data_IF_653939693028
#
_entry.id   IF_653939693028
#
_cell.length_a   1.000
_cell.length_b   1.000
_cell.length_c   1.000
_cell.angle_alpha   90.00
_cell.angle_beta   90.00
_cell.angle_gamma   90.00
#
_symmetry.space_group_name_H-M   'P 1'
#
loop_
_entity.id
_entity.type
_entity.pdbx_description
1 polymer ?
#
# COMPACT_ATOMS: atom_id res chain seq x y z
N UNK A 1 14.09 -18.01 9.11
CA UNK A 1 13.11 -16.46 9.96
C UNK A 1 12.97 -16.51 11.09
N UNK A 2 13.50 -15.54 12.10
CA UNK A 2 13.05 -15.69 13.51
C UNK A 2 11.36 -15.29 13.47
N UNK A 3 10.88 -15.34 14.48
CA UNK A 3 9.50 -15.04 15.13
C UNK A 3 9.20 -13.45 14.58
N UNK A 4 9.92 -12.83 15.03
CA UNK A 4 9.45 -11.36 14.96
C UNK A 4 9.31 -11.10 13.47
N UNK A 5 10.58 -11.61 12.22
CA UNK A 5 10.83 -11.12 10.99
C UNK A 5 8.79 -11.51 10.31
N UNK A 6 8.73 -13.20 10.91
CA UNK A 6 7.16 -13.60 10.21
C UNK A 6 6.20 -12.91 10.77
N UNK A 7 5.97 -12.81 12.09
CA UNK A 7 5.27 -11.95 12.90
C UNK A 7 5.02 -10.57 11.87
N UNK A 8 5.42 -9.50 11.74
CA UNK A 8 5.92 -8.02 10.79
C UNK A 8 5.73 -8.52 9.64
N UNK A 9 5.92 -9.80 8.79
CA UNK A 9 5.67 -9.84 7.76
C UNK A 9 4.21 -10.59 7.78
N UNK A 10 3.52 -11.10 8.36
CA UNK A 10 1.69 -11.25 8.26
C UNK A 10 1.08 -10.21 8.65
N UNK A 11 1.69 -9.02 9.90
CA UNK A 11 0.65 -8.18 10.35
C UNK A 11 1.15 -6.63 9.64
N UNK A 12 1.93 -6.77 9.35
CA UNK A 12 1.97 -4.73 8.78
C UNK A 12 2.44 -5.06 7.02
N UNK A 13 3.10 -6.36 6.40
CA UNK A 13 3.37 -6.66 4.90
C UNK A 13 2.56 -6.90 4.24
N UNK A 14 2.15 -8.09 5.26
CA UNK A 14 1.24 -9.14 4.00
C UNK A 14 0.10 -8.54 3.06
N UNK A 15 -1.01 -7.57 3.99
CA UNK A 15 -2.34 -7.30 4.23
C UNK A 15 -1.98 -6.36 3.35
N UNK A 16 -0.79 -5.61 2.62
CA UNK A 16 -0.66 -4.65 1.78
C UNK A 16 -0.68 -5.62 0.42
N UNK A 17 0.58 -6.73 0.07
CA UNK A 17 0.61 -7.00 -1.07
C UNK A 17 1.58 -6.23 -2.36
N UNK A 18 1.44 -6.51 -3.01
CA UNK A 18 2.21 -6.09 -4.45
C UNK A 18 1.38 -5.76 -5.13
N UNK A 19 -0.09 -5.80 -5.06
CA UNK A 19 -1.31 -5.95 -6.18
C UNK A 19 -2.21 -5.17 -5.76
N UNK A 20 -2.94 -4.32 -6.59
CA UNK A 20 -3.96 -2.89 -6.75
C UNK A 20 -3.73 -2.13 -5.65
N UNK A 21 -2.31 -1.63 -5.71
CA UNK A 21 -1.92 0.05 -4.86
C UNK A 21 -0.19 -0.52 -4.84
N UNK A 22 0.44 0.50 -4.51
CA UNK A 22 1.93 0.71 -5.52
C UNK A 22 2.82 1.34 -3.75
N UNK A 23 1.86 1.12 -3.07
CA UNK A 23 3.25 1.17 -1.50
C UNK A 23 4.22 0.28 -1.74
N UNK A 24 3.89 -0.76 -1.92
CA UNK A 24 5.39 -1.77 -1.72
C UNK A 24 5.98 -1.61 -3.12
N UNK A 25 5.66 -1.25 -3.92
CA UNK A 25 6.53 -1.61 -5.45
C UNK A 25 6.85 -0.33 -6.05
N UNK A 26 6.51 0.86 -4.83
CA UNK A 26 7.63 1.85 -6.07
C UNK A 26 8.59 2.70 -4.69
N UNK A 27 9.25 3.23 -5.41
CA UNK A 27 9.95 4.15 -4.36
C UNK A 27 9.25 5.68 -3.98
N UNK A 28 9.40 5.71 -2.70
CA UNK A 28 8.10 6.98 -2.17
C UNK A 28 9.14 7.01 -0.97
N UNK A 29 9.04 8.65 0.01
CA UNK A 29 9.22 8.79 1.24
C UNK A 29 8.16 9.80 1.11
N UNK A 30 7.89 10.40 2.73
CA UNK A 30 7.34 11.85 2.86
C UNK A 30 7.45 13.30 1.76
N UNK A 31 8.39 13.13 1.18
CA UNK A 31 8.53 14.15 -0.03
C UNK A 31 7.62 14.05 -0.92
N UNK A 32 7.01 12.95 -1.26
CA UNK A 32 6.56 12.65 -2.40
C UNK A 32 5.36 11.39 -2.52
N UNK A 33 4.75 11.34 -1.41
CA UNK A 33 3.50 11.18 -0.99
C UNK A 33 2.25 10.93 -2.33
N UNK A 34 2.44 12.27 -2.85
CA UNK A 34 1.57 12.25 -4.11
C UNK A 34 1.54 11.18 -4.51
N UNK A 35 2.36 10.40 -5.40
CA UNK A 35 2.65 9.18 -5.96
C UNK A 35 1.80 8.07 -5.58
N UNK A 36 1.81 7.93 -4.06
CA UNK A 36 0.81 6.63 -3.85
C UNK A 36 -0.38 6.85 -4.78
N UNK A 37 -1.02 5.17 -4.92
CA UNK A 37 -2.42 4.99 -4.95
C UNK A 37 -3.31 4.85 -4.11
N UNK A 38 -3.41 5.95 -3.43
CA UNK A 38 -4.74 6.38 -2.27
C UNK A 38 -6.40 5.55 -2.79
N UNK A 39 -6.39 5.70 -4.08
CA UNK A 39 -7.80 4.66 -4.00
C UNK A 39 -7.62 3.69 -4.21
N UNK A 40 -6.29 2.85 -4.73
CA UNK A 40 -6.17 1.44 -4.93
C UNK A 40 -5.56 0.38 -3.32
N UNK A 41 -5.29 1.73 -2.40
CA UNK A 41 -4.77 1.39 -1.21
C UNK A 41 -5.80 1.16 -0.34
N UNK A 42 -6.69 1.95 -0.24
CA UNK A 42 -8.01 2.09 0.79
C UNK A 42 -8.81 1.23 1.21
N UNK A 43 -9.07 -0.05 0.27
CA UNK A 43 -9.31 -1.19 0.55
C UNK A 43 -8.35 -2.16 1.60
N UNK A 44 -7.17 -2.30 1.39
CA UNK A 44 -5.83 -2.85 1.86
C UNK A 44 -6.27 -2.44 3.60
N UNK A 45 -6.10 -1.07 3.87
CA UNK A 45 -5.86 -0.31 4.88
C UNK A 45 -7.06 -0.91 5.52
N UNK A 46 -8.53 -0.62 4.96
CA UNK A 46 -9.82 -1.09 5.65
C UNK A 46 -9.77 -1.96 6.19
N UNK A 47 -9.07 -3.27 5.40
CA UNK A 47 -9.05 -4.82 5.90
C UNK A 47 -8.29 -4.32 7.45
N UNK A 48 -7.17 -3.52 7.36
CA UNK A 48 -6.00 -3.92 8.45
C UNK A 48 -7.19 -3.25 9.51
N UNK A 49 -7.37 -2.36 9.00
CA UNK A 49 -8.65 -1.63 10.03
C UNK A 49 -9.66 -2.51 11.29
N UNK A 50 -10.18 -2.71 10.09
CA UNK A 50 -11.40 -3.37 10.38
C UNK A 50 -11.58 -5.13 10.68
N UNK A 51 -10.85 -5.75 9.99
CA UNK A 51 -10.57 -7.08 9.65
C UNK A 51 -11.78 -7.17 8.87
N UNK A 52 -12.38 -6.83 8.01
CA UNK A 52 -12.91 -7.67 7.01
C UNK A 52 -12.89 -6.50 5.67
N UNK A 53 -13.59 -7.50 4.47
CA UNK A 53 -13.42 -6.58 3.45
C UNK A 53 -13.98 -5.49 2.83
N UNK A 54 -13.65 -4.42 2.28
CA UNK A 54 -14.23 -3.35 1.82
C UNK A 54 -15.44 -4.14 0.76
N UNK A 55 -16.87 -3.21 1.40
CA UNK A 55 -17.71 -3.79 0.20
C UNK A 55 -18.61 -2.19 -0.08
N UNK A 56 -18.39 -1.88 -1.16
CA UNK A 56 -20.05 -0.90 -1.73
C UNK A 56 -20.91 -1.55 -1.95
N UNK A 57 -22.21 -1.98 -1.58
CA UNK A 57 -23.47 -2.52 -1.87
C UNK A 57 -24.31 -1.76 -1.90
N UNK A 58 -24.59 -0.74 -1.42
CA UNK A 58 -25.45 0.68 -1.73
C UNK A 58 -25.28 1.00 -3.20
N UNK A 59 -24.36 0.90 -3.79
CA UNK A 59 -24.56 1.39 -5.56
C UNK A 59 -23.93 2.91 -5.64
N UNK A 60 -23.65 3.60 -4.26
CA UNK A 60 -23.24 4.63 -4.22
C UNK A 60 -21.37 4.73 -5.14
N UNK A 61 -21.50 5.44 -5.88
CA UNK A 61 -20.01 5.01 -6.76
C UNK A 61 -19.14 5.98 -5.87
N UNK A 62 -18.63 5.62 -4.72
CA UNK A 62 -17.88 5.97 -4.05
C UNK A 62 -17.71 5.77 -2.17
N UNK A 63 -16.36 6.41 -1.62
CA UNK A 63 -16.58 6.41 -0.25
C UNK A 63 -16.67 7.71 0.17
N UNK A 64 -17.69 7.82 1.38
CA UNK A 64 -17.90 8.95 2.18
C UNK A 64 -15.99 9.14 2.78
N UNK A 65 -15.84 10.79 2.75
CA UNK A 65 -14.49 11.32 2.68
C UNK A 65 -14.22 10.81 4.46
N UNK A 66 -15.19 11.69 5.13
CA UNK A 66 -14.82 10.79 6.38
C UNK A 66 -14.51 9.67 6.79
N UNK A 67 -14.86 8.59 6.01
CA UNK A 67 -14.38 7.50 6.46
C UNK A 67 -12.94 6.81 5.36
N UNK A 68 -13.11 7.24 4.09
CA UNK A 68 -11.72 7.52 3.12
C UNK A 68 -10.83 7.25 4.14
N UNK A 69 -10.76 9.28 4.64
CA UNK A 69 -9.81 10.03 5.28
C UNK A 69 -9.88 8.86 6.47
N UNK A 70 -10.31 9.06 7.59
CA UNK A 70 -9.94 7.82 8.41
C UNK A 70 -9.17 7.11 8.34
N UNK A 71 -9.51 5.66 7.49
CA UNK A 71 -8.74 4.86 7.08
C UNK A 71 -7.60 5.54 6.59
N UNK A 72 -7.17 5.83 5.63
CA UNK A 72 -6.19 6.21 5.31
C UNK A 72 -5.07 7.05 6.39
N UNK A 73 -5.15 7.64 6.87
CA UNK A 73 -5.03 8.59 8.06
C UNK A 73 -4.03 7.74 9.33
N UNK A 74 -4.98 6.61 9.16
CA UNK A 74 -5.15 5.76 10.45
C UNK A 74 -3.17 5.33 9.79
N UNK A 75 -2.96 4.70 9.24
CA UNK A 75 -1.72 4.34 8.51
C UNK A 75 -0.78 4.75 7.69
N UNK A 76 -0.92 6.46 7.06
CA UNK A 76 -0.08 7.36 6.68
C UNK A 76 -0.46 8.76 6.95
N UNK A 77 0.63 9.42 7.02
CA UNK A 77 1.05 10.36 8.16
C UNK A 77 0.58 11.30 6.54
N UNK A 78 -0.78 11.64 6.44
CA UNK A 78 -0.97 12.57 5.52
C UNK A 78 -2.83 13.08 6.00
N UNK A 79 -2.69 14.73 5.22
CA UNK A 79 -3.77 15.40 5.80
C UNK A 79 -4.81 14.83 5.16
N UNK A 80 -6.42 15.17 5.19
CA UNK A 80 -7.47 15.01 4.15
C UNK A 80 -7.23 16.56 2.81
N UNK A 81 -6.88 17.42 3.37
CA UNK A 81 -6.30 18.04 2.04
C UNK A 81 -5.58 18.04 1.25
N UNK A 82 -4.35 17.45 1.42
CA UNK A 82 -3.62 16.28 0.80
C UNK A 82 -4.00 15.39 0.25
N UNK A 83 -4.79 14.58 0.85
CA UNK A 83 -6.02 13.21 -0.06
C UNK A 83 -7.18 13.52 -0.70
N UNK A 84 -7.56 15.05 -0.92
CA UNK A 84 -8.98 15.40 -1.65
C UNK A 84 -7.82 16.13 -3.43
N UNK A 85 -6.42 16.38 -3.00
CA UNK A 85 -5.26 16.66 -4.51
C UNK A 85 -4.93 15.67 -4.97
N UNK A 86 -4.69 14.46 -3.98
CA UNK A 86 -3.52 13.51 -4.31
C UNK A 86 -4.40 12.43 -5.27
N UNK A 87 -5.91 12.20 -4.21
CA UNK A 87 -6.79 11.14 -4.57
C UNK A 87 -8.07 11.44 -5.49
N UNK A 88 -8.72 10.64 -6.07
CA UNK A 88 -9.38 11.02 -7.08
C UNK A 88 -10.74 10.93 -5.94
N UNK A 89 -11.29 12.61 -6.24
CA UNK A 89 -12.16 12.68 -4.96
C UNK A 89 -13.15 13.75 -5.59
N UNK A 90 -14.30 13.63 -5.90
CA UNK A 90 -15.63 14.42 -6.00
C UNK A 90 -16.20 15.55 -4.27
N UNK A 91 -15.59 16.57 -5.01
CA UNK A 91 -16.29 17.73 -4.16
C UNK A 91 -18.18 17.85 -4.06
N UNK A 92 -18.46 17.70 -4.92
CA UNK A 92 -20.23 17.74 -4.76
C UNK A 92 -20.92 16.94 -3.99
N UNK A 93 -20.23 15.48 -4.43
CA UNK A 93 -20.56 14.70 -3.25
C UNK A 93 -19.89 13.99 -2.05
N UNK A 94 -18.70 15.08 -1.88
CA UNK A 94 -17.72 14.52 -1.09
C UNK A 94 -17.60 13.27 -0.38
N UNK A 95 -16.94 12.37 -1.94
CA UNK A 95 -16.82 11.05 -1.83
C UNK A 95 -15.41 11.30 -2.54
N UNK A 96 -14.70 10.01 -1.73
CA UNK A 96 -13.47 9.14 -3.29
C UNK A 96 -13.97 8.20 -3.86
N UNK A 97 -13.61 8.40 -5.05
CA UNK A 97 -13.71 6.93 -6.07
C UNK A 97 -13.00 5.96 -5.58
N UNK A 98 -13.80 4.86 -5.78
CA UNK A 98 -13.41 3.74 -5.13
C UNK A 98 -13.92 2.41 -6.43
N UNK A 99 -13.05 1.89 -7.25
CA UNK A 99 -13.14 0.53 -7.80
C UNK A 99 -12.04 -1.04 -7.44
N UNK A 100 -13.77 -1.75 -7.48
CA UNK A 100 -12.90 -3.24 -6.87
C UNK A 100 -12.42 -3.69 -7.92
N UNK A 101 -10.92 -3.89 -7.56
CA UNK A 101 -10.19 -5.24 -8.32
C UNK A 101 -10.75 -5.92 -8.82
N UNK A 102 -10.06 -5.98 -10.36
CA UNK A 102 -10.44 -6.81 -11.22
C UNK A 102 -12.03 -6.62 -12.06
N UNK A 103 -12.29 -5.03 -11.70
CA UNK A 103 -13.08 -3.92 -13.02
C UNK A 103 -12.33 -3.50 -13.38
N UNK A 104 -12.80 -2.80 -14.50
CA UNK A 104 -11.95 -1.79 -15.64
C UNK A 104 -10.76 -2.34 -16.10
N UNK A 105 -9.62 -1.41 -16.25
CA UNK A 105 -8.57 -1.92 -17.58
C UNK A 105 -7.40 -2.78 -16.41
N UNK A 106 -8.15 -2.78 -14.85
CA UNK A 106 -6.91 -3.06 -14.35
C UNK A 106 -6.37 -5.04 -14.51
N UNK A 107 -5.23 -5.08 -15.03
CA UNK A 107 -5.04 -6.27 -15.23
C UNK A 107 -3.91 -6.76 -14.45
N UNK A 108 -4.00 -8.11 -13.86
CA UNK A 108 -2.91 -8.47 -12.75
C UNK A 108 -1.84 -8.86 -13.71
N UNK A 109 -0.99 -8.76 -12.39
CA UNK A 109 0.90 -9.72 -13.26
C UNK A 109 1.40 -10.65 -12.27
N UNK A 110 1.96 -11.37 -12.65
CA UNK A 110 2.76 -12.56 -11.88
C UNK A 110 3.77 -11.98 -10.81
N UNK A 111 4.15 -10.55 -10.95
CA UNK A 111 4.85 -10.08 -9.77
C UNK A 111 3.80 -9.50 -8.39
N UNK A 112 2.73 -9.25 -8.58
CA UNK A 112 1.14 -8.88 -7.98
C UNK A 112 1.20 -10.03 -7.30
N UNK A 113 1.29 -11.16 -7.66
CA UNK A 113 0.98 -12.49 -6.87
C UNK A 113 2.00 -12.64 -5.91
N UNK A 114 3.29 -11.93 -5.68
CA UNK A 114 4.43 -11.91 -4.94
C UNK A 114 4.18 -12.07 -3.78
N UNK A 115 4.64 -13.08 -2.79
CA UNK A 115 4.49 -12.79 -1.44
C UNK A 115 5.78 -12.11 -0.01
N UNK A 116 5.20 -11.15 0.46
CA UNK A 116 6.19 -10.64 1.16
C UNK A 116 6.59 -11.28 2.23
N UNK A 117 7.98 -11.31 2.22
CA UNK A 117 8.81 -11.99 3.26
C UNK A 117 9.84 -10.82 4.19
N UNK A 118 9.48 -10.49 5.63
CA UNK A 118 10.88 -9.81 6.14
C UNK A 118 11.60 -10.47 6.69
N UNK A 119 12.96 -10.42 6.35
CA UNK A 119 14.31 -10.98 6.31
C UNK A 119 15.17 -10.16 7.34
N UNK A 120 14.74 -8.87 7.96
CA UNK A 120 15.67 -7.88 8.43
C UNK A 120 14.77 -6.74 9.25
N UNK A 121 15.33 -6.62 10.40
CA UNK A 121 14.14 -5.49 11.13
C UNK A 121 15.46 -5.05 12.15
N UNK A 122 15.30 -3.26 11.40
CA UNK A 122 16.20 -2.36 12.16
C UNK A 122 15.80 -1.23 12.47
N UNK A 123 16.20 -1.59 14.00
CA UNK A 123 15.41 -0.14 14.66
C UNK A 123 16.30 1.10 14.48
N UNK A 124 15.93 2.19 14.35
CA UNK A 124 16.40 3.38 14.26
C UNK A 124 16.82 4.79 15.90
N UNK A 125 17.25 5.10 15.72
CA UNK A 125 17.41 6.10 17.06
C UNK A 125 16.30 7.11 17.09
N UNK A 126 15.71 7.57 15.74
CA UNK A 126 15.01 8.69 15.12
C UNK A 126 13.26 7.87 15.54
N UNK A 127 13.29 6.37 15.82
CA UNK A 127 11.84 6.08 16.22
C UNK A 127 11.18 5.04 15.17
N UNK A 128 11.75 5.22 13.75
CA UNK A 128 11.67 4.62 12.54
C UNK A 128 12.47 3.24 12.89
N UNK A 129 11.67 2.22 11.83
CA UNK A 129 11.99 1.07 11.78
C UNK A 129 11.85 0.33 10.88
N UNK A 130 13.29 0.14 9.93
CA UNK A 130 13.41 -0.39 8.60
C UNK A 130 13.39 -1.98 8.26
N UNK A 131 11.84 -2.35 7.34
CA UNK A 131 11.55 -3.57 7.40
C UNK A 131 12.45 -4.03 5.94
N UNK A 132 13.85 -5.04 5.64
CA UNK A 132 14.14 -5.88 4.62
C UNK A 132 12.77 -6.35 4.16
N UNK A 133 12.61 -6.29 3.28
CA UNK A 133 11.68 -7.65 2.36
C UNK A 133 12.47 -7.67 0.96
N UNK A 134 11.58 -9.80 1.09
CA UNK A 134 11.94 -9.84 0.26
C UNK A 134 10.51 -10.35 -0.70
N UNK A 135 10.44 -9.97 -1.81
CA UNK A 135 9.12 -10.22 -2.73
C UNK A 135 9.36 -11.74 -3.39
N UNK A 136 8.64 -12.56 -2.85
CA UNK A 136 9.03 -13.88 -3.58
C UNK A 136 7.42 -14.53 -3.96
N UNK A 137 7.84 -15.12 -5.49
CA UNK A 137 6.88 -15.59 -6.26
C UNK A 137 6.70 -17.17 -6.69
N UNK A 138 5.66 -17.50 -5.91
CA UNK A 138 5.94 -18.90 -5.69
C UNK A 138 5.39 -19.93 -7.11
N UNK A 139 4.59 -18.75 -8.06
CA UNK A 139 4.00 -19.59 -9.40
C UNK A 139 4.76 -19.72 -10.29
N UNK A 140 6.28 -19.35 -10.36
CA UNK A 140 7.24 -19.38 -11.06
C UNK A 140 8.35 -20.57 -10.62
N UNK A 141 8.88 -21.10 -10.65
CA UNK A 141 10.23 -22.56 -10.60
C UNK A 141 11.59 -21.55 -10.12
N UNK A 142 10.83 -20.19 -9.69
CA UNK A 142 12.29 -19.72 -9.44
C UNK A 142 12.16 -19.20 -7.27
N UNK A 143 12.86 -19.89 -6.61
CA UNK A 143 13.75 -19.45 -6.06
C UNK A 143 13.86 -18.55 -5.17
N UNK A 144 14.19 -17.43 -6.08
CA UNK A 144 14.60 -16.14 -5.58
C UNK A 144 13.56 -15.25 -5.64
N UNK A 145 14.06 -13.96 -4.94
CA UNK A 145 13.63 -12.88 -4.43
C UNK A 145 13.07 -12.47 -5.65
N UNK A 146 11.77 -12.03 -6.07
CA UNK A 146 11.59 -10.93 -7.25
C UNK A 146 12.42 -9.72 -7.14
N UNK A 147 12.05 -8.90 -6.06
CA UNK A 147 12.56 -7.76 -5.97
C UNK A 147 12.96 -8.07 -3.92
N UNK A 148 14.00 -7.12 -3.61
CA UNK A 148 14.12 -6.90 -2.57
C UNK A 148 13.91 -5.36 -2.25
N UNK A 149 13.08 -4.43 -1.15
CA UNK A 149 13.08 -3.88 -0.94
C UNK A 149 13.08 -2.98 0.59
N UNK A 150 12.77 -2.03 1.55
CA UNK A 150 12.92 -1.16 2.34
C UNK A 150 11.83 -0.66 2.83
N UNK A 151 11.09 -1.64 3.95
CA UNK A 151 9.85 -0.65 3.82
C UNK A 151 10.21 0.17 5.14
N UNK A 152 9.76 1.51 5.30
CA UNK A 152 10.15 2.28 6.64
C UNK A 152 8.47 2.39 6.83
N UNK A 153 8.63 2.05 8.89
CA UNK A 153 7.43 2.40 9.47
C UNK A 153 7.48 3.14 10.39
N UNK A 154 6.96 3.86 11.26
CA UNK A 154 6.89 4.54 12.54
C UNK A 154 5.45 4.45 13.14
N UNK A 155 5.96 3.19 14.76
CA UNK A 155 5.46 3.02 15.49
C UNK A 155 4.65 4.15 16.28
N UNK A 156 2.95 4.04 16.29
CA UNK A 156 2.32 5.10 17.27
C UNK A 156 2.50 5.34 18.31
N UNK A 157 2.32 5.79 19.16
CA UNK A 157 1.69 5.76 20.81
C UNK A 157 1.15 4.23 21.42
N UNK A 158 -0.34 4.67 20.46
CA UNK A 158 -1.49 3.48 20.56
C UNK A 158 -0.88 2.68 20.10
N UNK A 159 0.12 2.32 19.34
CA UNK A 159 0.17 0.83 18.98
C UNK A 159 0.00 0.71 17.29
N UNK A 160 -0.48 1.89 16.52
CA UNK A 160 -0.86 1.61 15.07
C UNK A 160 0.73 2.34 14.60
N UNK A 161 0.33 1.50 13.15
CA UNK A 161 2.05 1.28 12.18
C UNK A 161 1.78 2.78 10.99
N UNK A 162 2.19 3.64 11.42
CA UNK A 162 2.51 4.45 10.07
C UNK A 162 3.83 4.00 9.08
N UNK A 163 2.96 3.94 7.46
CA UNK A 163 4.13 3.82 6.80
C UNK A 163 4.52 5.17 5.99
N UNK A 164 6.10 5.01 6.32
CA UNK A 164 6.82 6.62 6.08
C UNK A 164 7.50 6.69 4.62
N UNK A 165 7.96 5.30 4.52
CA UNK A 165 8.88 5.18 2.91
C UNK A 165 9.18 3.87 2.41
N UNK A 166 8.98 3.52 1.13
CA UNK A 166 9.79 2.46 0.84
C UNK A 166 10.73 2.55 -0.35
N UNK A 167 11.66 2.08 -0.68
CA UNK A 167 13.08 1.91 -1.24
C UNK A 167 12.86 0.42 -1.90
N UNK A 168 12.96 0.53 -3.13
CA UNK A 168 13.40 -0.95 -4.23
C UNK A 168 15.09 -0.93 -4.08
N UNK A 169 15.65 -2.47 -3.55
CA UNK A 169 17.02 -2.30 -3.48
C UNK A 169 17.72 -2.64 -5.42
N UNK A 170 18.82 -2.47 -5.28
CA UNK A 170 19.57 -2.55 -6.49
C UNK A 170 18.93 -1.99 -7.82
N UNK A 171 19.03 -3.04 -8.92
CA UNK A 171 17.88 -2.73 -10.09
C UNK A 171 16.77 -3.51 -9.71
N UNK A 172 16.36 -3.69 -8.64
CA UNK A 172 14.70 -4.39 -8.83
C UNK A 172 14.06 -3.81 -9.23
N UNK A 173 13.80 -2.58 -9.08
CA UNK A 173 12.84 -1.16 -10.35
C UNK A 173 12.48 -1.81 -11.38
N UNK A 174 13.68 -2.85 -12.52
CA UNK A 174 13.50 -2.91 -13.47
C UNK A 174 12.76 -3.72 -13.87
N UNK A 175 12.74 -5.00 -12.69
CA UNK A 175 11.83 -5.86 -12.59
C UNK A 175 10.27 -5.98 -12.52
N UNK A 176 10.33 -4.50 -12.01
CA UNK A 176 8.41 -4.40 -11.39
C UNK A 176 8.14 -4.03 -13.17
N UNK A 177 6.71 -4.27 -13.13
CA UNK A 177 6.16 -4.24 -14.24
C UNK A 177 5.08 -2.53 -14.00
N UNK A 178 4.87 -1.38 -15.03
CA UNK A 178 5.00 -0.06 -14.79
C UNK A 178 3.54 -0.31 -14.04
N UNK A 179 3.19 0.76 -12.99
CA UNK A 179 2.45 0.32 -12.40
C UNK A 179 1.25 0.88 -12.93
N UNK A 180 -0.04 0.52 -13.10
CA UNK A 180 -1.36 0.88 -13.56
C UNK A 180 -2.33 1.37 -12.05
N UNK A 181 -2.64 2.37 -11.94
CA UNK A 181 -3.32 3.48 -11.06
C UNK A 181 -4.64 2.80 -11.01
N UNK A 182 -5.28 2.39 -10.00
CA UNK A 182 -6.54 1.60 -10.02
C UNK A 182 -7.72 2.62 -10.44
N UNK A 183 -7.30 3.85 -10.69
CA UNK A 183 -8.67 4.77 -11.33
C UNK A 183 -7.58 6.28 -11.90
N UNK A 184 -8.08 6.34 -13.16
CA UNK A 184 -7.13 7.13 -13.57
C UNK A 184 -7.95 8.46 -13.19
N UNK A 185 -6.47 9.48 -12.68
CA UNK A 185 -7.04 10.78 -12.31
C UNK A 185 -7.58 11.64 -13.74
N UNK A 186 -8.78 12.55 -13.87
CA UNK A 186 -9.32 13.04 -14.93
C UNK A 186 -8.31 14.28 -14.80
N UNK A 187 -7.44 14.14 -16.10
CA UNK A 187 -6.68 14.97 -16.37
C UNK A 187 -7.20 16.26 -17.10
N UNK A 188 -7.72 17.06 -16.20
CA UNK A 188 -8.33 18.83 -16.45
C UNK A 188 -7.42 19.32 -17.12
#
# INVERSE_FOLDING_TARGET
>A
LNEECLEYSEKYVGPLGYQGNNLLCSNWNIENMQDLDYNGIFEYLYNMKYGEKFSNETGVAGVTADEFESVIMTYLPVTAEELKEWAVYDEQSNTYAWQRLGCGNYAPTHFGLSLPEVIEIKYNEDGTVVLTINAVCDSVVCNDAVITHELTVKFQNDGSVHYVGNRILDNGIDNIPKYQYRLDKLQD
#
